data_IF_551917025769
#
_entry.id   IF_551917025769
#
_cell.length_a   1.000
_cell.length_b   1.000
_cell.length_c   1.000
_cell.angle_alpha   90.00
_cell.angle_beta   90.00
_cell.angle_gamma   90.00
#
_symmetry.space_group_name_H-M   'P 1'
#
loop_
_entity.id
_entity.type
_entity.pdbx_description
1 polymer ?
#
# COMPACT_ATOMS: atom_id res chain seq x y z
N UNK A 1 -8.08 -2.73 -11.95
CA UNK A 1 -6.41 -3.71 -12.09
C UNK A 1 -6.81 -4.99 -11.22
N UNK A 2 -6.57 -6.37 -11.58
CA UNK A 2 -6.67 -7.47 -10.83
C UNK A 2 -6.47 -6.97 -9.16
N UNK A 3 -7.60 -7.86 -8.66
CA UNK A 3 -7.10 -7.70 -6.94
C UNK A 3 -5.73 -8.92 -6.81
N UNK A 4 -5.22 -8.22 -5.75
CA UNK A 4 -3.65 -8.79 -5.27
C UNK A 4 -4.07 -10.06 -4.94
N UNK A 5 -2.89 -11.23 -5.36
CA UNK A 5 -3.35 -12.51 -4.81
C UNK A 5 -2.83 -12.69 -3.84
N UNK A 6 -3.48 -13.26 -2.44
CA UNK A 6 -3.19 -13.94 -1.23
C UNK A 6 -1.39 -13.82 -1.13
N UNK A 7 -1.05 -14.47 -2.01
CA UNK A 7 0.63 -15.01 -1.99
C UNK A 7 1.28 -13.57 -1.90
N UNK A 8 0.67 -12.91 -3.26
CA UNK A 8 1.72 -11.67 -3.26
C UNK A 8 1.33 -10.75 -2.10
N UNK A 9 0.34 -10.66 -1.37
CA UNK A 9 -0.24 -9.51 0.04
C UNK A 9 0.79 -10.59 0.89
N UNK A 10 1.14 -11.32 1.24
CA UNK A 10 2.26 -12.22 2.16
C UNK A 10 3.64 -11.46 1.83
N UNK A 11 3.72 -11.70 0.73
CA UNK A 11 5.66 -11.45 0.25
C UNK A 11 5.73 -10.07 0.35
N UNK A 12 4.57 -9.00 0.31
CA UNK A 12 4.39 -7.87 0.77
C UNK A 12 4.90 -7.31 1.99
N UNK A 13 4.15 -8.09 3.04
CA UNK A 13 3.89 -8.07 4.16
C UNK A 13 5.23 -8.58 5.09
N UNK A 14 5.54 -9.89 4.32
CA UNK A 14 6.67 -10.22 5.16
C UNK A 14 7.69 -9.36 4.60
N UNK A 15 8.13 -8.70 3.21
CA UNK A 15 9.22 -7.86 3.08
C UNK A 15 8.96 -6.67 3.97
N UNK A 16 7.65 -5.82 4.42
CA UNK A 16 7.48 -4.72 4.88
C UNK A 16 7.80 -4.90 6.59
N UNK A 17 7.67 -6.03 7.22
CA UNK A 17 8.06 -6.91 8.47
C UNK A 17 9.95 -6.77 8.53
N UNK A 18 10.27 -7.53 7.80
CA UNK A 18 12.09 -7.18 7.38
C UNK A 18 12.29 -6.00 7.47
N UNK A 19 12.27 -5.26 6.58
CA UNK A 19 12.61 -3.63 6.62
C UNK A 19 12.19 -3.12 7.83
N UNK A 20 10.98 -3.49 8.61
CA UNK A 20 10.77 -2.99 10.52
C UNK A 20 12.34 -3.81 10.97
N UNK A 21 11.97 -4.70 10.51
CA UNK A 21 13.28 -5.45 11.66
C UNK A 21 14.70 -5.16 11.79
N UNK A 22 15.04 -4.57 10.40
CA UNK A 22 16.53 -3.65 10.20
C UNK A 22 16.38 -2.59 10.77
N UNK A 23 15.37 -1.57 10.59
CA UNK A 23 15.43 -0.56 11.52
C UNK A 23 15.44 -0.52 12.83
N UNK A 24 14.66 -1.42 13.22
CA UNK A 24 14.73 -1.72 14.99
C UNK A 24 16.06 -2.36 15.20
N UNK A 25 17.20 -3.14 14.87
CA UNK A 25 18.30 -3.58 14.77
C UNK A 25 19.08 -2.40 14.61
N UNK A 26 19.49 -1.92 13.77
CA UNK A 26 20.31 -0.73 13.31
C UNK A 26 19.87 0.20 14.23
N UNK A 27 18.77 0.54 14.91
CA UNK A 27 18.90 1.70 16.17
C UNK A 27 19.69 1.13 17.34
N UNK A 28 18.72 -0.19 17.83
CA UNK A 28 19.42 -0.69 18.76
C UNK A 28 21.06 -0.98 18.96
N UNK A 29 21.45 -1.05 18.01
CA UNK A 29 22.92 -1.16 17.38
C UNK A 29 24.08 0.17 17.87
N UNK A 30 22.99 1.18 17.39
CA UNK A 30 23.48 2.46 17.35
C UNK A 30 23.54 2.93 18.77
N UNK A 31 22.40 2.78 19.79
CA UNK A 31 22.50 3.00 20.80
C UNK A 31 22.89 2.39 21.68
N UNK A 32 23.56 1.09 21.09
CA UNK A 32 24.22 0.12 22.22
C UNK A 32 25.81 0.84 22.19
N UNK A 33 26.24 1.14 20.89
CA UNK A 33 27.79 1.57 20.38
C UNK A 33 27.89 3.02 21.28
N UNK A 34 27.05 3.84 21.23
CA UNK A 34 26.69 5.50 21.65
C UNK A 34 26.78 4.97 23.33
N UNK A 35 25.98 4.11 24.02
CA UNK A 35 25.97 4.17 25.19
C UNK A 35 27.46 3.47 26.11
N UNK A 36 27.92 2.34 25.20
CA UNK A 36 29.43 1.95 26.16
C UNK A 36 30.27 2.53 25.39
N UNK A 37 30.48 3.05 24.84
CA UNK A 37 31.73 3.63 23.78
C UNK A 37 31.61 5.40 23.79
N UNK A 38 30.75 5.60 23.81
CA UNK A 38 30.31 7.07 23.25
C UNK A 38 30.63 7.48 21.57
N UNK A 39 30.37 8.80 21.51
CA UNK A 39 30.78 9.20 19.75
C UNK A 39 32.26 9.22 20.20
N UNK A 40 33.30 8.65 19.19
CA UNK A 40 34.27 8.96 19.37
C UNK A 40 35.13 8.44 17.47
N UNK A 41 36.61 9.08 17.54
CA UNK A 41 36.61 9.01 16.03
C UNK A 41 36.97 7.47 15.35
N UNK A 42 36.98 6.81 16.23
CA UNK A 42 36.26 4.68 15.50
C UNK A 42 35.81 4.65 16.15
N UNK A 43 34.39 5.27 16.63
CA UNK A 43 32.86 4.88 16.40
C UNK A 43 31.72 5.75 15.81
N UNK A 44 32.66 6.74 15.35
CA UNK A 44 31.58 7.86 14.30
C UNK A 44 31.54 7.14 12.99
N UNK A 45 32.09 6.30 12.28
CA UNK A 45 31.98 5.44 11.00
C UNK A 45 30.81 4.83 11.32
N UNK A 46 30.98 3.56 12.19
CA UNK A 46 30.07 2.38 12.60
C UNK A 46 28.54 3.35 12.56
N UNK A 47 28.92 4.14 13.74
CA UNK A 47 26.95 5.29 13.45
C UNK A 47 26.72 5.47 12.53
N UNK A 48 27.58 6.34 11.51
CA UNK A 48 26.88 6.65 10.01
C UNK A 48 26.57 5.60 9.47
N UNK A 49 27.18 4.24 9.31
CA UNK A 49 26.88 3.54 8.48
C UNK A 49 25.76 3.14 9.56
N UNK A 50 25.70 2.49 11.06
CA UNK A 50 24.44 1.93 10.97
C UNK A 50 23.02 3.44 10.46
N UNK A 51 23.28 4.36 10.67
CA UNK A 51 22.24 5.80 10.24
C UNK A 51 21.86 5.18 8.75
N UNK A 52 22.79 5.44 8.29
CA UNK A 52 22.45 4.79 6.14
C UNK A 52 21.81 3.56 6.41
N UNK A 53 22.29 2.60 7.21
CA UNK A 53 21.19 1.05 7.13
C UNK A 53 19.86 1.79 7.24
N UNK A 54 19.31 2.28 8.36
CA UNK A 54 18.50 2.94 9.11
C UNK A 54 17.81 3.69 7.96
N UNK A 55 17.84 5.01 7.42
CA UNK A 55 17.64 5.77 6.20
C UNK A 55 16.91 4.54 5.22
N UNK A 56 17.97 4.20 4.31
CA UNK A 56 17.86 3.11 3.46
C UNK A 56 16.13 2.48 3.54
N UNK A 57 16.62 1.76 4.89
CA UNK A 57 15.41 0.54 5.50
C UNK A 57 13.88 1.31 5.50
N UNK A 58 14.38 2.58 5.93
CA UNK A 58 12.73 3.38 5.80
C UNK A 58 12.69 4.10 4.77
N UNK A 59 13.46 4.28 3.78
CA UNK A 59 12.99 4.42 2.26
C UNK A 59 12.14 3.85 1.61
N UNK A 60 12.67 2.07 1.84
CA UNK A 60 12.15 1.28 1.38
C UNK A 60 10.99 0.83 1.77
N UNK A 61 10.75 0.90 3.02
CA UNK A 61 9.37 0.66 3.77
C UNK A 61 8.24 1.52 3.49
N UNK A 62 8.84 2.84 3.31
CA UNK A 62 7.93 4.05 2.99
C UNK A 62 6.96 3.65 1.56
N UNK A 63 8.42 3.15 0.92
CA UNK A 63 7.50 3.10 -0.92
C UNK A 63 6.45 2.12 -0.67
N UNK A 64 7.30 0.72 -0.35
CA UNK A 64 6.64 -0.35 -0.61
C UNK A 64 5.18 -0.45 0.69
N UNK A 65 4.99 0.42 1.40
CA UNK A 65 3.92 0.80 2.10
C UNK A 65 2.94 1.57 0.93
N UNK A 66 3.43 2.99 0.88
CA UNK A 66 2.38 3.60 -0.01
C UNK A 66 1.83 3.06 -1.66
N UNK A 67 2.91 1.98 -2.04
CA UNK A 67 2.46 1.25 -3.12
C UNK A 67 1.06 0.64 -2.86
N UNK A 68 1.70 -0.19 -1.95
CA UNK A 68 0.38 -1.72 -1.27
C UNK A 68 -0.63 -0.61 -1.32
N UNK A 69 -0.82 0.38 -0.48
CA UNK A 69 -1.98 1.47 0.00
C UNK A 69 -2.54 2.06 -1.41
N UNK A 70 -2.01 2.68 -2.09
CA UNK A 70 -2.16 2.89 -3.63
C UNK A 70 -2.70 1.77 -4.63
N UNK A 71 -2.33 0.44 -4.35
CA UNK A 71 -3.35 -0.73 -5.54
C UNK A 71 -4.54 -1.06 -4.86
N UNK A 72 -4.52 -0.99 -3.26
CA UNK A 72 -5.71 -1.17 -2.55
C UNK A 72 -6.79 -0.43 -3.13
N UNK A 73 -6.23 1.00 -3.12
CA UNK A 73 -7.34 2.46 -3.25
C UNK A 73 -7.63 2.44 -4.69
N UNK A 74 -6.53 2.30 -5.84
CA UNK A 74 -6.95 2.03 -6.97
C UNK A 74 -8.05 0.81 -7.70
N UNK A 75 -8.04 -0.11 -6.94
CA UNK A 75 -9.42 -0.62 -6.73
C UNK A 75 -10.89 -0.33 -7.01
N UNK A 76 -11.49 -0.54 -8.24
CA UNK A 76 -12.60 0.03 -8.48
C UNK A 76 -13.47 0.35 -7.44
N UNK A 77 -13.51 1.97 -6.86
CA UNK A 77 -14.18 2.29 -6.05
C UNK A 77 -15.84 1.95 -6.75
N UNK A 78 -16.53 1.02 -6.27
CA UNK A 78 -17.61 0.49 -7.02
C UNK A 78 -18.44 1.44 -7.72
N UNK A 79 -18.29 1.41 -8.99
CA UNK A 79 -19.16 2.05 -9.82
C UNK A 79 -20.11 1.79 -9.55
N UNK A 80 -21.02 2.14 -8.11
CA UNK A 80 -22.66 2.60 -7.98
C UNK A 80 -23.30 3.06 -9.79
N UNK A 81 -22.66 1.94 -10.55
CA UNK A 81 -23.77 1.82 -11.67
C UNK A 81 -24.67 0.93 -11.53
N UNK A 82 -25.47 1.45 -10.70
CA UNK A 82 -26.77 1.26 -10.85
C UNK A 82 -27.61 2.31 -11.91
N UNK A 83 -26.70 1.37 -12.83
CA UNK A 83 -27.49 1.67 -14.24
C UNK A 83 -28.87 0.13 -14.52
N UNK A 84 -29.88 0.75 -13.65
CA UNK A 84 -31.31 -0.24 -13.97
C UNK A 84 -31.42 -0.44 -15.50
N UNK A 85 -31.51 -1.21 -16.11
CA UNK A 85 -31.88 -1.12 -17.66
C UNK A 85 -33.58 -0.50 -17.64
N UNK A 86 -33.56 0.49 -18.33
CA UNK A 86 -34.26 1.32 -18.46
C UNK A 86 -35.60 0.75 -19.61
N UNK A 87 -35.79 -0.20 -19.07
CA UNK A 87 -37.20 -0.80 -20.14
C UNK A 87 -38.42 -0.24 -20.55
N UNK A 88 -37.97 0.35 -21.90
CA UNK A 88 -38.50 0.96 -22.72
C UNK A 88 -39.47 -0.30 -23.13
N UNK A 89 -40.57 -1.14 -22.52
CA UNK A 89 -41.50 -2.08 -23.00
C UNK A 89 -42.49 -0.58 -23.56
N UNK A 90 -42.34 -0.71 -25.44
CA UNK A 90 -43.08 -0.16 -25.81
C UNK A 90 -44.01 -1.22 -26.09
N UNK A 91 -45.08 -0.99 -25.48
CA UNK A 91 -46.40 -1.69 -25.85
C UNK A 91 -47.45 -0.90 -26.13
N UNK A 92 -47.67 -0.57 -27.18
CA UNK A 92 -48.28 0.38 -27.63
C UNK A 92 -50.37 -0.10 -27.54
N UNK A 93 -50.85 1.75 -27.70
CA UNK A 93 -51.97 1.19 -27.62
C UNK A 93 -52.25 3.15 -28.44
N UNK A 94 -52.57 2.50 -29.60
CA UNK A 94 -53.57 3.60 -30.68
C UNK A 94 -53.40 2.56 -31.44
N UNK A 95 -55.06 2.49 -31.47
CA UNK A 95 -55.99 1.89 -32.30
C UNK A 95 -57.31 3.27 -32.46
N UNK A 96 -57.18 4.09 -33.06
CA UNK A 96 -58.10 4.45 -33.69
C UNK A 96 -59.57 3.81 -34.44
N UNK A 97 -60.64 3.69 -34.10
CA UNK A 97 -61.81 3.71 -35.40
C UNK A 97 -63.12 3.96 -34.84
N UNK A 98 -63.36 4.72 -35.68
CA UNK A 98 -64.93 5.78 -35.81
C UNK A 98 -65.90 5.00 -35.70
N UNK A 99 -67.26 5.31 -35.29
CA UNK A 99 -68.57 4.90 -35.76
C UNK A 99 -68.93 3.71 -35.45
N UNK A 100 -70.55 4.01 -34.60
CA UNK A 100 -72.06 3.49 -35.41
C UNK A 100 -72.43 4.63 -33.83
#
# INVERSE_FOLDING_TARGET
MADLSAETLNIIFNLQQRLLKIINEATKFSFVIFTQFGETEATIPELDELQNVRERATSYYIKLYRLSLQIAESQPAATSRFTSPINISSSGYYRCRRGQ
#
